data_IF_079029293840
#
_entry.id   IF_079029293840
#
_cell.length_a   1.000
_cell.length_b   1.000
_cell.length_c   1.000
_cell.angle_alpha   90.00
_cell.angle_beta   90.00
_cell.angle_gamma   90.00
#
_symmetry.space_group_name_H-M   'P 1'
#
loop_
_entity.id
_entity.type
_entity.pdbx_description
1 polymer ?
#
# COMPACT_ATOMS: atom_id res chain seq x y z
N UNK A 1 12.49 -20.73 -13.64
CA UNK A 1 11.93 -18.83 -13.84
C UNK A 1 13.33 -18.29 -14.26
N UNK A 2 13.49 -17.34 -14.52
CA UNK A 2 14.70 -16.57 -14.39
C UNK A 2 14.68 -15.61 -13.01
N UNK A 3 14.31 -15.67 -12.10
CA UNK A 3 14.51 -15.25 -11.36
C UNK A 3 13.89 -15.73 -10.29
N UNK A 4 14.22 -16.20 -8.97
CA UNK A 4 14.18 -17.23 -7.65
C UNK A 4 13.62 -16.32 -6.24
N UNK A 5 12.21 -16.98 -6.21
CA UNK A 5 11.24 -16.49 -5.10
C UNK A 5 11.13 -18.02 -4.34
N UNK A 6 11.79 -19.01 -4.42
CA UNK A 6 11.68 -20.26 -3.63
C UNK A 6 12.80 -20.23 -2.28
N UNK A 7 13.64 -19.29 -2.63
CA UNK A 7 14.86 -19.42 -1.32
C UNK A 7 14.69 -18.67 -0.37
N UNK A 8 15.12 -19.20 0.71
CA UNK A 8 14.69 -18.48 2.09
C UNK A 8 15.77 -18.07 2.37
N UNK A 9 15.52 -16.92 2.42
CA UNK A 9 16.30 -15.66 2.82
C UNK A 9 16.55 -15.67 4.85
N UNK A 10 17.31 -16.21 5.40
CA UNK A 10 16.89 -15.70 6.48
C UNK A 10 17.19 -14.21 6.86
N UNK A 11 16.35 -13.67 7.58
CA UNK A 11 15.80 -12.40 8.36
C UNK A 11 15.93 -12.06 9.76
N UNK A 12 16.16 -12.99 10.34
CA UNK A 12 16.38 -12.97 11.89
C UNK A 12 17.43 -12.39 12.59
N UNK A 13 17.73 -11.49 13.20
CA UNK A 13 19.01 -11.09 13.45
C UNK A 13 19.50 -9.84 12.56
N UNK A 14 18.86 -9.26 11.61
CA UNK A 14 18.71 -8.34 10.55
C UNK A 14 17.97 -7.28 11.08
N UNK A 15 17.89 -6.61 11.96
CA UNK A 15 16.78 -5.59 12.58
C UNK A 15 15.69 -5.79 12.00
N UNK A 16 15.26 -6.90 11.04
CA UNK A 16 14.23 -6.65 10.18
C UNK A 16 12.75 -5.99 11.05
N UNK A 17 12.19 -5.20 11.05
CA UNK A 17 11.13 -5.25 11.84
C UNK A 17 10.09 -5.97 12.13
N UNK A 18 9.43 -6.65 10.60
CA UNK A 18 8.48 -8.13 10.90
C UNK A 18 9.48 -9.52 11.85
N UNK A 19 10.10 -9.18 11.30
CA UNK A 19 10.87 -10.85 11.82
C UNK A 19 11.38 -10.72 13.22
N UNK A 20 12.07 -9.56 13.68
CA UNK A 20 12.83 -9.30 15.47
C UNK A 20 11.41 -9.02 15.97
N UNK A 21 10.64 -8.38 15.60
CA UNK A 21 9.55 -7.82 16.45
C UNK A 21 8.82 -8.78 17.35
N UNK A 22 8.69 -10.19 16.92
CA UNK A 22 8.26 -11.19 17.69
C UNK A 22 9.27 -11.68 18.51
N UNK A 23 9.45 -11.54 20.12
CA UNK A 23 10.93 -12.29 20.60
C UNK A 23 10.81 -13.51 20.46
N UNK A 24 9.85 -14.15 20.34
CA UNK A 24 10.21 -15.54 20.25
C UNK A 24 10.28 -16.18 18.73
N UNK A 25 11.60 -16.70 18.92
CA UNK A 25 12.26 -17.00 17.70
C UNK A 25 11.48 -18.01 16.71
N UNK A 26 10.66 -19.06 16.97
CA UNK A 26 9.42 -19.51 16.12
C UNK A 26 8.43 -19.40 15.77
N UNK A 27 7.92 -17.95 15.96
CA UNK A 27 7.41 -17.26 15.28
C UNK A 27 7.01 -16.88 13.72
N UNK A 28 6.44 -17.37 13.15
CA UNK A 28 6.29 -17.33 11.72
C UNK A 28 5.83 -15.72 11.79
N UNK A 29 6.12 -14.47 11.11
CA UNK A 29 5.47 -13.06 10.87
C UNK A 29 4.93 -13.75 9.28
N UNK A 30 3.72 -13.30 9.28
CA UNK A 30 3.22 -12.83 8.00
C UNK A 30 1.98 -11.75 8.23
N UNK A 31 2.71 -10.52 8.73
CA UNK A 31 1.93 -9.69 9.19
C UNK A 31 2.50 -8.35 8.31
N UNK A 32 3.13 -7.65 8.08
CA UNK A 32 3.84 -6.81 7.67
C UNK A 32 3.50 -6.97 6.63
N UNK A 33 3.66 -5.30 5.90
CA UNK A 33 3.81 -5.78 4.28
C UNK A 33 5.23 -5.32 4.05
N UNK A 34 5.92 -6.03 4.26
CA UNK A 34 7.33 -6.09 3.37
C UNK A 34 7.50 -7.63 2.30
N UNK A 35 8.14 -7.69 1.61
CA UNK A 35 8.14 -9.14 1.12
C UNK A 35 9.77 -9.63 1.57
N UNK A 36 9.56 -11.08 1.68
CA UNK A 36 10.78 -12.13 2.03
C UNK A 36 11.42 -13.11 0.80
N UNK A 37 11.41 -11.86 -0.01
CA UNK A 37 12.04 -11.97 -1.07
C UNK A 37 13.04 -10.99 -1.44
N UNK A 38 14.43 -10.93 -2.26
CA UNK A 38 15.71 -10.25 -2.67
C UNK A 38 14.82 -9.23 -3.50
N UNK A 39 15.23 -8.16 -3.47
CA UNK A 39 14.79 -7.38 -4.75
C UNK A 39 15.48 -7.64 -5.67
N UNK A 40 15.34 -6.72 -7.10
CA UNK A 40 15.83 -7.06 -8.39
C UNK A 40 17.25 -6.87 -8.55
N UNK A 41 17.73 -7.91 -9.12
CA UNK A 41 18.93 -7.95 -9.05
C UNK A 41 20.27 -6.30 -9.59
N UNK A 42 19.42 -6.01 -10.43
CA UNK A 42 19.66 -4.26 -10.65
C UNK A 42 20.41 -3.29 -9.99
N UNK A 43 18.77 -3.83 -8.71
CA UNK A 43 19.21 -2.64 -7.54
C UNK A 43 20.05 -2.94 -6.98
N UNK A 44 20.30 -4.24 -6.57
CA UNK A 44 21.21 -4.52 -5.46
C UNK A 44 22.60 -4.07 -6.24
N UNK A 45 22.73 -4.59 -7.43
CA UNK A 45 23.65 -4.08 -7.85
C UNK A 45 24.45 -2.14 -7.99
N UNK A 46 23.11 -1.85 -8.33
CA UNK A 46 23.22 -0.19 -8.60
C UNK A 46 23.67 0.27 -6.76
N UNK A 47 23.19 -0.24 -6.18
CA UNK A 47 23.19 0.30 -4.47
C UNK A 47 24.77 -0.56 -4.09
N UNK A 48 25.34 -1.68 -4.43
CA UNK A 48 26.87 -1.83 -4.11
C UNK A 48 27.32 -0.94 -5.09
N UNK A 49 27.61 -1.04 -6.21
CA UNK A 49 28.42 0.36 -7.01
C UNK A 49 28.35 1.87 -6.01
N UNK A 50 27.08 2.22 -5.39
CA UNK A 50 27.05 3.46 -4.44
C UNK A 50 27.97 3.27 -3.36
N UNK A 51 27.76 1.74 -2.44
CA UNK A 51 28.68 1.56 -1.29
C UNK A 51 29.86 1.86 -1.66
N UNK A 52 30.24 0.76 -2.78
CA UNK A 52 32.05 0.97 -2.95
C UNK A 52 32.42 2.71 -3.52
N UNK A 53 31.54 3.55 -3.92
CA UNK A 53 32.18 4.85 -4.15
C UNK A 53 32.77 5.20 -2.59
N UNK A 54 31.83 5.02 -1.20
CA UNK A 54 32.58 4.75 -0.10
C UNK A 54 32.18 6.61 0.46
N UNK A 55 31.73 7.55 -0.04
CA UNK A 55 31.37 9.10 0.36
C UNK A 55 29.78 9.30 0.32
N UNK A 56 29.26 10.01 1.29
CA UNK A 56 27.88 9.38 1.64
C UNK A 56 27.46 10.90 2.01
N UNK A 57 27.96 12.12 1.48
CA UNK A 57 27.65 13.50 1.62
C UNK A 57 26.28 13.63 1.06
N UNK A 58 25.85 15.08 1.42
CA UNK A 58 24.50 15.32 0.88
C UNK A 58 24.06 14.79 -0.70
N UNK A 59 23.11 15.00 -1.14
CA UNK A 59 22.62 14.17 -2.33
C UNK A 59 21.80 15.15 -2.89
N UNK A 60 21.82 15.26 -3.80
CA UNK A 60 20.77 16.32 -4.54
C UNK A 60 20.10 15.01 -5.99
N UNK A 61 18.24 15.23 -6.30
CA UNK A 61 18.08 14.29 -6.81
C UNK A 61 18.24 14.76 -8.15
N UNK A 62 18.82 13.75 -9.35
CA UNK A 62 19.14 14.06 -10.41
C UNK A 62 18.42 14.33 -11.44
N UNK A 63 18.11 14.26 -12.51
CA UNK A 63 16.71 14.90 -13.48
C UNK A 63 16.49 13.44 -14.25
N UNK A 64 17.63 12.43 -13.97
CA UNK A 64 17.60 11.30 -14.55
C UNK A 64 16.13 10.09 -13.38
N UNK A 65 16.37 10.76 -12.22
CA UNK A 65 15.32 10.06 -11.31
C UNK A 65 14.08 10.50 -11.94
N UNK A 66 13.66 11.53 -11.89
CA UNK A 66 12.18 12.43 -12.73
C UNK A 66 12.07 11.65 -13.90
N UNK A 67 13.20 11.44 -15.02
CA UNK A 67 13.23 10.67 -16.10
C UNK A 67 12.60 9.18 -16.17
N UNK A 68 13.16 8.89 -15.12
CA UNK A 68 12.95 7.41 -14.84
C UNK A 68 11.13 7.07 -14.19
N UNK A 69 10.85 7.81 -13.35
CA UNK A 69 9.61 7.98 -13.00
C UNK A 69 8.51 8.37 -14.05
N UNK A 70 8.46 9.60 -14.68
CA UNK A 70 7.90 9.62 -16.00
C UNK A 70 7.77 8.63 -16.81
N UNK A 71 9.06 7.91 -17.69
CA UNK A 71 8.97 6.67 -18.34
C UNK A 71 8.29 5.50 -18.20
N UNK A 72 8.59 5.64 -16.64
CA UNK A 72 7.84 4.34 -15.97
C UNK A 72 6.02 4.25 -15.97
N UNK A 73 5.64 5.92 -15.50
CA UNK A 73 3.95 5.71 -15.20
C UNK A 73 3.45 5.43 -16.71
N UNK A 74 4.20 6.45 -17.66
CA UNK A 74 3.97 6.52 -19.40
C UNK A 74 3.77 5.16 -20.31
N UNK A 75 4.46 4.20 -19.69
CA UNK A 75 4.84 3.20 -20.45
C UNK A 75 4.13 2.08 -19.81
N UNK A 76 3.93 2.17 -18.50
CA UNK A 76 2.88 0.98 -18.01
C UNK A 76 1.63 0.82 -17.83
N UNK A 77 1.49 2.37 -17.46
CA UNK A 77 0.09 3.03 -17.21
C UNK A 77 -0.57 3.91 -18.08
N UNK A 78 0.39 4.67 -19.34
CA UNK A 78 0.05 5.19 -19.90
C UNK A 78 -0.32 6.97 -19.31
N UNK A 79 0.24 7.00 -18.54
CA UNK A 79 0.20 8.56 -17.65
C UNK A 79 0.81 9.10 -17.92
N UNK A 80 1.06 10.41 -18.97
CA UNK A 80 1.80 11.55 -18.98
C UNK A 80 2.09 12.36 -17.59
N UNK A 81 3.26 12.47 -17.05
CA UNK A 81 3.27 13.51 -16.01
C UNK A 81 5.10 13.94 -16.38
N UNK A 82 4.34 15.32 -16.19
CA UNK A 82 5.08 16.79 -16.02
C UNK A 82 5.99 16.34 -14.93
N UNK A 83 7.51 16.18 -15.52
CA UNK A 83 8.89 16.45 -14.26
C UNK A 83 8.76 17.10 -13.28
N UNK A 84 8.43 18.59 -13.64
CA UNK A 84 8.10 19.14 -12.13
C UNK A 84 6.79 18.87 -11.18
N UNK A 85 5.82 18.21 -11.62
CA UNK A 85 5.06 17.72 -10.89
C UNK A 85 5.28 16.87 -9.53
N UNK A 86 6.81 16.30 -9.53
CA UNK A 86 7.30 15.40 -8.84
C UNK A 86 8.16 15.71 -7.58
N UNK A 87 7.37 15.80 -6.08
CA UNK A 87 8.00 16.30 -4.74
C UNK A 87 8.74 14.73 -4.65
N UNK A 88 10.18 14.85 -4.49
CA UNK A 88 10.60 13.86 -3.87
C UNK A 88 10.17 13.76 -2.22
N UNK A 89 9.77 12.43 -1.50
CA UNK A 89 9.86 12.26 -0.16
C UNK A 89 10.08 11.29 0.50
N UNK A 90 10.38 10.93 1.75
CA UNK A 90 10.74 9.76 2.30
C UNK A 90 9.97 8.62 2.55
N UNK A 91 8.71 8.80 2.05
CA UNK A 91 7.61 7.68 2.04
C UNK A 91 6.44 8.46 1.38
N UNK A 92 5.40 7.06 1.75
CA UNK A 92 3.87 7.67 1.12
C UNK A 92 3.46 8.09 2.82
N UNK A 93 3.83 7.78 3.68
CA UNK A 93 3.00 8.02 5.02
C UNK A 93 3.43 9.24 5.63
N UNK A 94 4.70 9.67 5.40
CA UNK A 94 5.04 11.36 5.45
C UNK A 94 4.55 12.10 4.51
N UNK A 95 4.30 11.82 3.13
CA UNK A 95 3.77 12.64 1.99
C UNK A 95 2.43 12.50 2.69
N UNK A 96 1.27 11.80 3.09
CA UNK A 96 -0.13 12.07 3.41
C UNK A 96 0.06 12.93 4.64
N UNK A 97 0.63 12.98 5.37
CA UNK A 97 0.80 13.85 6.94
C UNK A 97 1.37 15.66 6.63
N UNK A 98 2.26 15.28 5.34
CA UNK A 98 2.34 17.01 4.89
C UNK A 98 1.64 17.16 4.03
N UNK A 99 0.92 16.47 3.22
CA UNK A 99 -0.31 17.20 2.58
C UNK A 99 -1.55 17.00 3.01
N UNK A 100 -1.89 16.91 4.33
CA UNK A 100 -3.02 17.15 5.18
C UNK A 100 -2.98 18.35 6.17
N UNK A 101 -1.60 18.24 6.17
CA UNK A 101 -1.74 19.47 6.77
C UNK A 101 -1.62 21.12 5.93
N UNK A 102 -0.82 20.69 4.63
CA UNK A 102 -0.78 21.65 3.78
C UNK A 102 -2.51 22.02 3.38
N UNK A 103 -3.04 21.21 3.45
CA UNK A 103 -4.55 21.28 2.82
C UNK A 103 -6.03 21.57 3.61
N UNK A 104 -5.41 21.46 4.59
CA UNK A 104 -6.42 21.21 6.28
C UNK A 104 -6.11 22.43 7.33
N UNK A 105 -6.94 22.60 7.80
CA UNK A 105 -6.79 23.14 9.19
C UNK A 105 -7.40 22.06 10.53
N UNK A 106 -7.18 22.22 11.23
CA UNK A 106 -7.37 21.53 12.88
C UNK A 106 -9.13 21.20 13.25
N UNK A 107 -9.46 20.54 13.27
CA UNK A 107 -11.56 20.28 12.91
C UNK A 107 -11.79 20.35 11.66
N UNK A 108 -11.00 20.12 10.19
CA UNK A 108 -11.71 19.94 8.91
C UNK A 108 -11.54 18.25 8.96
N UNK A 109 -12.21 17.88 8.33
CA UNK A 109 -12.82 16.56 8.12
C UNK A 109 -11.86 16.43 6.65
N UNK A 110 -11.31 14.57 6.77
CA UNK A 110 -10.76 13.67 5.94
C UNK A 110 -11.59 13.11 5.77
N UNK A 111 -11.71 12.27 4.83
CA UNK A 111 -12.68 11.19 4.38
C UNK A 111 -11.88 10.26 3.85
N UNK A 112 -12.38 8.86 4.54
CA UNK A 112 -11.86 7.54 4.37
C UNK A 112 -12.56 6.46 3.81
N UNK A 113 -12.26 5.74 3.08
CA UNK A 113 -13.41 4.43 2.47
C UNK A 113 -12.24 3.23 3.34
N UNK A 114 -13.20 2.57 4.78
CA UNK A 114 -13.25 1.57 5.71
C UNK A 114 -13.51 0.42 5.21
N UNK A 115 -13.25 -0.82 5.96
CA UNK A 115 -11.71 -0.84 6.77
C UNK A 115 -10.80 -0.15 5.49
N UNK A 116 -9.06 0.37 6.26
CA UNK A 116 -8.48 1.23 5.43
C UNK A 116 -7.48 1.05 5.90
N UNK A 117 -6.12 1.13 5.62
CA UNK A 117 -4.77 1.61 6.10
C UNK A 117 -4.45 2.63 6.94
N UNK A 118 -3.88 1.80 8.37
CA UNK A 118 -4.01 2.35 9.64
C UNK A 118 -3.19 3.31 9.98
N UNK A 119 -2.13 3.97 9.11
CA UNK A 119 -1.27 4.88 8.75
C UNK A 119 -2.81 6.17 8.56
N UNK A 120 -3.54 5.99 7.84
CA UNK A 120 -4.45 7.00 7.43
C UNK A 120 -4.96 7.84 8.59
N UNK A 121 -5.97 7.23 9.71
CA UNK A 121 -6.22 7.21 10.82
C UNK A 121 -5.38 8.54 11.37
N UNK A 122 -3.93 7.64 12.11
CA UNK A 122 -2.92 8.57 12.28
C UNK A 122 -2.42 9.71 12.09
N UNK A 123 -2.17 9.83 10.58
CA UNK A 123 -1.94 11.27 9.68
C UNK A 123 -3.11 12.24 10.20
N UNK A 124 -4.52 11.63 9.97
CA UNK A 124 -5.58 12.44 10.29
C UNK A 124 -5.17 12.97 11.37
N UNK A 125 -5.38 12.61 12.78
CA UNK A 125 -5.52 13.25 13.71
C UNK A 125 -4.28 13.78 14.37
N UNK A 126 -2.78 13.09 14.11
CA UNK A 126 -2.02 13.95 14.26
C UNK A 126 -1.62 15.34 13.63
N UNK A 127 -2.96 15.96 12.51
CA UNK A 127 -2.63 16.56 12.07
C UNK A 127 -4.29 17.52 12.85
N UNK A 128 -4.77 17.22 13.82
CA UNK A 128 -5.99 17.61 14.38
C UNK A 128 -7.42 17.41 13.39
N UNK A 129 -6.79 17.01 12.11
CA UNK A 129 -8.28 16.28 11.49
C UNK A 129 -8.91 15.78 11.96
N UNK A 130 -10.45 15.81 11.75
CA UNK A 130 -11.62 14.50 12.25
C UNK A 130 -11.94 13.73 11.00
N UNK A 131 -11.82 12.31 11.37
CA UNK A 131 -11.83 11.24 10.28
C UNK A 131 -13.86 11.18 9.95
N UNK A 132 -13.46 11.26 8.69
CA UNK A 132 -14.99 11.20 7.89
C UNK A 132 -15.42 9.59 7.19
N UNK A 133 -15.12 8.79 7.88
CA UNK A 133 -15.65 7.20 7.77
C UNK A 133 -16.78 6.82 6.43
N UNK A 134 -16.68 6.82 4.93
CA UNK A 134 -16.94 6.10 4.47
C UNK A 134 -16.99 4.77 4.12
N UNK A 135 -18.11 3.95 4.91
CA UNK A 135 -17.60 2.52 5.43
C UNK A 135 -17.73 2.20 3.82
N UNK A 136 -17.39 1.12 3.54
CA UNK A 136 -17.42 0.32 2.26
C UNK A 136 -18.25 -0.78 2.61
N UNK A 137 -19.26 -1.35 1.72
CA UNK A 137 -19.98 -2.01 2.04
C UNK A 137 -19.74 -3.41 1.40
N UNK A 138 -19.94 -4.80 2.38
CA UNK A 138 -19.33 -5.85 2.19
C UNK A 138 -20.52 -6.50 1.79
N UNK A 139 -20.31 -7.10 0.18
CA UNK A 139 -22.01 -7.91 0.06
C UNK A 139 -21.27 -9.26 -0.99
N UNK A 140 -21.78 -9.86 -0.70
CA UNK A 140 -21.11 -11.63 -1.61
C UNK A 140 -19.85 -11.52 -2.16
N UNK A 141 -18.73 -11.63 -0.46
CA UNK A 141 -17.73 -11.59 -0.36
C UNK A 141 -16.62 -10.29 -1.04
N UNK A 142 -17.42 -9.49 -1.07
CA UNK A 142 -16.83 -8.39 -2.00
C UNK A 142 -17.51 -7.00 -1.58
N UNK A 143 -16.24 -6.17 -1.29
CA UNK A 143 -16.28 -5.10 -1.09
C UNK A 143 -16.67 -3.96 -2.41
N UNK A 144 -17.86 -2.75 -1.86
CA UNK A 144 -17.72 -1.96 -3.00
C UNK A 144 -18.03 -0.63 -2.14
N UNK A 145 -17.78 0.77 -2.92
CA UNK A 145 -17.79 1.92 -2.45
C UNK A 145 -19.46 2.38 -2.21
N UNK A 146 -19.79 2.94 -1.04
CA UNK A 146 -21.31 3.42 -0.91
C UNK A 146 -21.09 5.12 -1.28
N UNK A 147 -21.74 5.31 -2.40
CA UNK A 147 -21.73 6.75 -3.43
C UNK A 147 -22.15 7.75 -2.95
N UNK A 148 -23.53 7.05 -2.35
CA UNK A 148 -25.06 7.86 -1.70
C UNK A 148 -23.73 8.56 -0.27
N UNK A 149 -23.31 7.39 0.54
CA UNK A 149 -22.79 8.00 1.80
C UNK A 149 -21.55 8.90 1.34
N UNK A 150 -20.61 8.31 0.61
CA UNK A 150 -19.54 9.41 -0.47
C UNK A 150 -20.47 10.98 -0.26
N UNK A 151 -21.23 10.81 -1.29
CA UNK A 151 -21.93 12.17 -1.83
C UNK A 151 -22.15 12.87 -0.30
N UNK A 152 -23.10 12.38 0.92
CA UNK A 152 -23.26 12.93 1.89
C UNK A 152 -21.84 13.53 2.49
N UNK A 153 -20.91 12.74 2.60
CA UNK A 153 -20.09 13.39 3.66
C UNK A 153 -19.12 14.30 2.67
N UNK A 154 -19.09 14.65 1.66
CA UNK A 154 -18.26 15.38 0.65
C UNK A 154 -18.73 16.90 0.85
N UNK A 155 -20.26 16.60 1.17
CA UNK A 155 -20.78 17.81 1.10
C UNK A 155 -21.18 18.52 2.42
N UNK A 156 -20.43 18.07 3.15
CA UNK A 156 -20.31 18.61 4.72
C UNK A 156 -18.51 19.72 4.27
N UNK A 157 -19.10 21.15 4.49
CA UNK A 157 -18.31 21.91 4.21
C UNK A 157 -16.61 21.60 4.99
N UNK A 158 -16.50 21.10 5.78
CA UNK A 158 -15.73 20.95 6.64
C UNK A 158 -14.97 19.80 5.67
N UNK A 159 -15.54 18.88 5.03
CA UNK A 159 -14.70 17.78 4.35
C UNK A 159 -13.87 18.72 3.66
N UNK A 160 -12.42 18.25 3.45
CA UNK A 160 -11.50 19.14 2.33
C UNK A 160 -10.94 17.75 1.61
N UNK A 161 -10.69 16.85 2.24
CA UNK A 161 -9.79 15.62 1.59
C UNK A 161 -10.54 14.95 1.97
N UNK A 162 -10.22 13.62 0.36
CA UNK A 162 -10.67 12.24 0.18
C UNK A 162 -9.08 11.09 0.19
N UNK A 163 -8.86 10.71 1.18
CA UNK A 163 -8.01 9.90 1.14
C UNK A 163 -7.84 8.60 0.10
N UNK A 164 -7.73 8.54 -0.83
CA UNK A 164 -8.01 6.74 -1.85
C UNK A 164 -7.17 6.52 -1.38
N UNK A 165 -7.08 5.05 -1.37
CA UNK A 165 -6.09 3.83 -1.67
C UNK A 165 -6.70 3.35 -2.79
N UNK A 166 -5.76 2.73 -4.01
CA UNK A 166 -6.08 2.30 -4.87
C UNK A 166 -4.31 1.84 -5.45
N UNK A 167 -4.65 1.02 -5.46
CA UNK A 167 -5.52 -0.61 -5.08
C UNK A 167 -5.53 -0.72 -3.15
N UNK A 168 -6.81 -0.68 -3.13
CA UNK A 168 -7.10 -0.67 -1.72
C UNK A 168 -6.47 -1.70 -1.01
N UNK A 169 -6.22 -1.43 0.26
CA UNK A 169 -5.44 -2.05 1.38
C UNK A 169 -6.43 -1.58 2.76
N UNK A 170 -6.89 -2.87 3.20
CA UNK A 170 -6.79 -4.41 3.83
C UNK A 170 -7.33 -4.90 2.75
N UNK A 171 -8.15 -4.60 1.35
CA UNK A 171 -9.59 -5.26 1.09
C UNK A 171 -9.28 -5.95 -0.30
N UNK A 172 -8.04 -5.53 -0.98
CA UNK A 172 -7.41 -6.33 -2.39
C UNK A 172 -8.33 -5.74 -3.32
N UNK A 173 -9.11 -5.00 -3.14
CA UNK A 173 -9.82 -4.03 -4.78
C UNK A 173 -8.77 -3.37 -5.63
N UNK A 174 -9.02 -3.53 -6.96
CA UNK A 174 -8.28 -2.34 -7.66
C UNK A 174 -9.48 -1.57 -8.47
N UNK A 175 -9.89 -0.20 -8.13
CA UNK A 175 -11.24 0.56 -8.16
C UNK A 175 -11.04 0.23 -9.59
N UNK A 176 -12.26 0.55 -10.79
CA UNK A 176 -12.73 0.71 -12.03
C UNK A 176 -12.43 1.78 -12.36
N UNK A 177 -12.24 2.55 -13.55
CA UNK A 177 -12.27 3.32 -13.78
C UNK A 177 -13.58 4.23 -14.12
N UNK A 178 -14.63 3.62 -14.11
CA UNK A 178 -15.90 4.21 -13.62
C UNK A 178 -16.12 4.34 -12.15
N UNK A 179 -16.15 3.49 -11.48
CA UNK A 179 -15.85 3.80 -9.72
C UNK A 179 -14.82 4.99 -9.25
N UNK A 180 -13.47 5.07 -10.09
CA UNK A 180 -12.76 6.29 -10.04
C UNK A 180 -13.43 7.65 -10.56
N UNK A 181 -14.35 7.87 -11.82
CA UNK A 181 -14.98 8.37 -12.82
C UNK A 181 -16.01 9.14 -11.09
N UNK A 182 -16.78 8.32 -10.69
CA UNK A 182 -18.05 8.59 -9.85
C UNK A 182 -17.65 9.37 -8.31
N UNK A 183 -16.45 8.49 -7.65
CA UNK A 183 -15.37 9.51 -6.74
C UNK A 183 -15.17 10.61 -7.20
N UNK A 184 -14.37 10.80 -8.68
CA UNK A 184 -13.83 12.17 -8.67
C UNK A 184 -14.82 13.15 -8.80
N UNK A 185 -15.90 12.76 -9.58
CA UNK A 185 -17.31 13.42 -9.73
C UNK A 185 -17.73 14.50 -8.80
N UNK A 186 -17.78 13.46 -7.67
CA UNK A 186 -18.46 13.53 -6.17
C UNK A 186 -17.26 14.80 -5.83
N UNK A 187 -16.39 14.36 -5.50
CA UNK A 187 -15.58 15.44 -4.72
C UNK A 187 -15.17 16.83 -5.86
N UNK A 188 -14.87 17.12 -6.56
CA UNK A 188 -15.35 17.73 -7.54
C UNK A 188 -16.13 18.86 -7.50
N UNK A 189 -17.38 18.51 -7.30
CA UNK A 189 -19.06 18.68 -7.40
C UNK A 189 -18.59 19.34 -6.08
N UNK A 190 -18.12 18.91 -4.94
CA UNK A 190 -18.28 19.64 -3.26
C UNK A 190 -16.70 20.60 -2.84
N UNK A 191 -15.76 20.26 -3.89
CA UNK A 191 -14.36 21.18 -3.70
C UNK A 191 -13.09 20.56 -2.80
N UNK A 192 -13.61 19.33 -2.75
CA UNK A 192 -12.87 18.08 -1.89
C UNK A 192 -11.66 17.50 -2.59
N UNK A 193 -10.64 17.74 -2.49
CA UNK A 193 -9.43 17.27 -3.08
C UNK A 193 -9.07 15.33 -3.06
N UNK A 194 -8.76 14.44 -3.73
CA UNK A 194 -8.32 13.50 -4.15
C UNK A 194 -7.18 13.37 -3.46
N UNK A 195 -6.62 12.95 -2.58
CA UNK A 195 -5.41 12.21 -2.38
C UNK A 195 -5.63 10.50 -2.14
N UNK A 196 -4.29 10.09 -3.39
CA UNK A 196 -4.62 8.85 -4.18
C UNK A 196 -3.17 8.12 -3.29
N UNK A 197 -3.41 7.57 -2.76
CA UNK A 197 -2.44 6.91 -2.51
C UNK A 197 -2.13 5.48 -2.95
N UNK A 198 -1.61 5.50 -3.91
CA UNK A 198 -1.44 4.77 -4.84
C UNK A 198 0.02 3.55 -5.19
N UNK A 199 0.55 3.33 -3.63
CA UNK A 199 1.76 2.60 -3.32
C UNK A 199 1.81 1.49 -4.30
N UNK A 200 0.85 0.65 -4.46
CA UNK A 200 0.29 -1.00 -4.71
C UNK A 200 0.23 -0.80 -5.86
N UNK A 201 0.28 0.34 -6.90
CA UNK A 201 -0.26 0.38 -8.08
C UNK A 201 0.12 -0.98 -9.11
N UNK A 202 1.30 -0.79 -8.97
CA UNK A 202 2.09 -2.46 -9.48
C UNK A 202 1.63 -3.31 -9.23
N UNK A 203 1.37 -3.93 -7.92
CA UNK A 203 0.45 -5.47 -7.53
C UNK A 203 -0.88 -5.38 -8.12
N UNK A 204 -1.12 -5.22 -9.05
CA UNK A 204 -2.35 -5.96 -10.03
C UNK A 204 -2.18 -6.97 -10.29
N UNK A 205 -3.29 -7.82 -10.48
CA UNK A 205 -3.44 -9.42 -11.20
C UNK A 205 -4.31 -9.04 -12.19
N UNK A 206 -4.26 -10.10 -13.37
CA UNK A 206 -4.63 -10.63 -14.63
C UNK A 206 -5.98 -10.49 -14.33
N UNK A 207 -6.87 -9.65 -15.06
CA UNK A 207 -8.35 -8.97 -15.10
C UNK A 207 -9.04 -7.62 -14.32
N UNK A 208 -7.32 -7.20 -13.72
CA UNK A 208 -7.72 -5.75 -12.67
C UNK A 208 -6.52 -4.90 -12.83
N UNK A 209 -7.16 -4.07 -14.14
CA UNK A 209 -5.96 -3.36 -14.41
C UNK A 209 -5.78 -1.94 -13.22
N UNK A 210 -4.37 -1.35 -13.01
CA UNK A 210 -4.55 -0.31 -12.46
C UNK A 210 -4.97 1.39 -13.04
N UNK A 211 -5.60 1.55 -12.73
CA UNK A 211 -5.69 2.91 -13.33
C UNK A 211 -5.10 4.63 -12.74
N UNK A 212 -4.12 5.36 -12.61
CA UNK A 212 -4.00 6.26 -12.01
C UNK A 212 -5.10 7.06 -11.86
N UNK A 213 -5.55 7.87 -10.56
CA UNK A 213 -6.62 8.40 -10.41
C UNK A 213 -6.25 9.80 -11.41
N UNK A 214 -5.57 9.99 -11.38
CA UNK A 214 -5.18 11.84 -12.32
C UNK A 214 -4.72 11.49 -13.49
N UNK A 215 -5.12 10.49 -14.27
CA UNK A 215 -5.01 10.06 -15.76
C UNK A 215 -6.49 9.96 -16.07
N UNK A 216 -7.36 10.12 -15.69
CA UNK A 216 -9.13 9.70 -16.23
C UNK A 216 -9.21 10.81 -16.78
N UNK A 217 -8.96 12.34 -16.22
CA UNK A 217 -8.94 13.72 -17.10
C UNK A 217 -8.34 14.94 -15.99
N UNK A 218 -8.48 15.70 -17.36
CA UNK A 218 -7.19 16.95 -16.81
C UNK A 218 -8.18 17.72 -15.47
N UNK A 219 -9.33 17.77 -15.23
CA UNK A 219 -10.19 18.38 -14.00
C UNK A 219 -9.57 17.56 -12.93
N UNK A 220 -9.62 16.02 -13.17
CA UNK A 220 -9.07 15.25 -11.98
C UNK A 220 -7.94 15.17 -11.71
N UNK A 221 -6.98 15.39 -12.95
CA UNK A 221 -5.64 15.82 -12.49
C UNK A 221 -5.49 17.19 -11.60
N UNK A 222 -5.81 18.08 -11.87
CA UNK A 222 -5.97 19.25 -11.44
C UNK A 222 -6.76 19.34 -9.80
N UNK A 223 -7.54 18.33 -9.73
CA UNK A 223 -8.16 18.18 -8.27
C UNK A 223 -8.21 17.35 -7.38
N UNK A 224 -6.25 16.84 -7.82
CA UNK A 224 -6.04 15.40 -7.02
C UNK A 224 -4.46 15.67 -6.56
N UNK A 225 -4.17 14.61 -6.10
CA UNK A 225 -2.89 14.36 -5.67
C UNK A 225 -2.18 13.07 -5.28
N UNK A 226 -1.45 12.56 -6.48
CA UNK A 226 -0.94 10.77 -6.26
C UNK A 226 0.33 10.71 -5.95
N UNK A 227 0.24 9.39 -4.74
CA UNK A 227 1.23 9.18 -4.11
C UNK A 227 1.94 7.99 -4.04
N UNK A 228 3.02 8.06 -5.16
CA UNK A 228 3.31 6.68 -5.18
C UNK A 228 5.15 6.03 -4.73
N UNK A 229 5.16 5.35 -4.70
CA UNK A 229 6.58 4.77 -4.51
C UNK A 229 7.22 3.39 -4.94
N UNK A 230 8.18 2.88 -5.28
CA UNK A 230 8.33 1.36 -5.72
C UNK A 230 8.93 0.66 -4.23
N UNK A 231 8.63 1.28 -3.36
CA UNK A 231 8.76 0.86 -1.95
C UNK A 231 8.06 -0.52 -1.91
N UNK A 232 6.67 -0.26 -2.58
CA UNK A 232 6.11 -2.28 -2.30
C UNK A 232 6.42 -2.96 -3.41
N UNK A 233 6.41 -2.52 -4.80
CA UNK A 233 6.58 -3.48 -5.87
C UNK A 233 8.26 -4.21 -5.47
N UNK A 234 8.79 -3.39 -5.14
CA UNK A 234 10.31 -3.60 -5.36
C UNK A 234 10.93 -4.12 -3.84
N UNK A 235 10.36 -4.06 -2.99
CA UNK A 235 10.32 -4.70 -1.31
C UNK A 235 11.87 -3.46 -0.91
N UNK A 236 11.85 -2.20 -0.95
CA UNK A 236 12.61 -1.08 -0.58
C UNK A 236 11.88 -0.34 0.17
N UNK A 237 11.35 -0.84 1.35
CA UNK A 237 10.75 0.03 2.05
C UNK A 237 10.97 0.69 3.44
N UNK A 238 12.58 0.09 3.46
CA UNK A 238 13.96 0.50 3.97
C UNK A 238 14.61 1.42 3.75
N UNK A 239 14.64 1.68 2.34
CA UNK A 239 15.25 2.76 1.44
C UNK A 239 14.68 4.19 2.17
N UNK A 240 13.25 4.28 2.05
CA UNK A 240 12.52 5.78 2.95
C UNK A 240 12.57 6.31 1.54
N UNK A 241 11.97 6.12 0.44
CA UNK A 241 11.23 7.27 -0.83
C UNK A 241 10.07 6.79 -1.76
N UNK A 242 9.42 8.32 -1.82
CA UNK A 242 8.14 8.17 -2.57
C UNK A 242 8.03 9.60 -3.18
N UNK A 243 7.32 9.62 -4.24
CA UNK A 243 6.84 10.41 -4.87
C UNK A 243 6.05 11.30 -4.32
N UNK A 244 5.39 12.55 -4.57
CA UNK A 244 3.91 13.26 -4.29
C UNK A 244 3.80 13.82 -5.95
N UNK A 245 2.94 13.79 -6.69
CA UNK A 245 2.68 13.98 -7.97
C UNK A 245 1.36 14.78 -8.24
N UNK A 246 1.52 16.76 -8.47
CA UNK A 246 0.58 17.65 -8.37
C UNK A 246 0.74 18.08 -9.27
N UNK A 247 -0.27 17.97 -10.22
CA UNK A 247 -0.41 19.21 -11.38
C UNK A 247 -0.58 20.67 -11.10
N UNK A 248 -1.28 21.03 -9.49
CA UNK A 248 -1.60 22.22 -9.37
C UNK A 248 -0.58 23.01 -8.69
N UNK A 249 -0.15 23.75 -9.59
CA UNK A 249 1.35 24.90 -8.35
C UNK A 249 0.81 25.40 -7.41
N UNK A 250 -0.20 25.61 -7.15
CA UNK A 250 -0.29 26.38 -5.55
C UNK A 250 -0.15 25.33 -4.47
N UNK A 251 -1.09 23.91 -4.79
CA UNK A 251 -1.02 22.77 -4.50
C UNK A 251 0.61 22.76 -4.18
N UNK A 252 1.37 21.86 -4.97
CA UNK A 252 2.57 21.69 -4.95
C UNK A 252 3.51 22.72 -4.06
N UNK A 253 3.27 23.71 -4.13
CA UNK A 253 3.52 25.37 -3.43
C UNK A 253 3.45 25.04 -2.02
N UNK A 254 2.36 24.40 -1.18
CA UNK A 254 1.66 24.45 0.08
C UNK A 254 2.13 23.08 0.50
N UNK A 255 2.29 22.46 -0.30
CA UNK A 255 2.91 20.77 -0.16
C UNK A 255 4.02 21.04 0.16
N UNK A 256 4.94 21.47 -0.83
CA UNK A 256 6.72 22.11 -0.57
C UNK A 256 7.24 22.32 0.85
N UNK A 257 6.10 23.61 0.95
CA UNK A 257 6.23 24.22 2.31
C UNK A 257 5.96 23.56 3.35
N UNK A 258 4.99 22.40 3.73
CA UNK A 258 4.84 21.51 4.53
C UNK A 258 5.68 20.70 4.84
N UNK A 259 6.61 20.11 4.13
CA UNK A 259 7.69 19.28 4.43
C UNK A 259 8.39 20.11 4.70
N UNK A 260 9.07 21.07 4.50
CA UNK A 260 10.53 21.92 4.42
C UNK A 260 10.08 22.44 6.22
N UNK A 261 8.92 22.87 6.86
CA UNK A 261 8.52 23.43 7.46
C UNK A 261 9.44 23.15 9.06
N UNK A 262 9.53 21.28 8.43
CA UNK A 262 10.50 20.72 9.53
C UNK A 262 11.83 20.39 8.91
N UNK A 263 12.46 21.28 8.55
CA UNK A 263 13.50 20.87 8.08
C UNK A 263 14.02 19.21 7.52
N UNK A 264 12.90 18.53 7.17
CA UNK A 264 12.96 17.23 6.55
C UNK A 264 12.98 17.20 5.48
N UNK A 265 13.93 17.69 4.54
CA UNK A 265 13.97 17.78 2.86
C UNK A 265 15.03 17.17 1.73
N UNK A 266 16.41 16.16 3.43
CA UNK A 266 17.10 15.81 3.20
C UNK A 266 17.16 14.80 2.38
N UNK A 267 17.85 14.12 1.28
CA UNK A 267 17.82 13.28 -0.10
C UNK A 267 18.37 12.09 0.72
N UNK A 268 17.98 10.50 0.73
CA UNK A 268 18.57 9.44 0.63
C UNK A 268 19.11 9.13 -0.22
N UNK A 269 20.53 8.78 -0.39
CA UNK A 269 21.35 8.53 -2.01
C UNK A 269 20.90 7.31 -2.35
N UNK A 270 20.51 6.15 -1.12
CA UNK A 270 20.27 5.09 -1.48
C UNK A 270 19.01 4.67 -2.19
N UNK A 271 17.60 5.55 -1.81
CA UNK A 271 16.89 5.90 -2.31
C UNK A 271 16.40 5.88 -3.99
N UNK A 272 17.33 7.10 -3.96
CA UNK A 272 17.09 7.58 -5.27
C UNK A 272 17.56 6.42 -5.88
N UNK A 273 19.23 6.16 -6.43
CA UNK A 273 19.55 5.12 -6.99
C UNK A 273 18.85 4.17 -7.48
N UNK A 274 18.31 3.16 -5.88
CA UNK A 274 17.30 2.29 -6.45
C UNK A 274 15.70 2.31 -7.04
N UNK A 275 15.50 3.72 -6.90
CA UNK A 275 14.31 4.24 -7.93
C UNK A 275 14.43 4.06 -8.96
N UNK A 276 15.80 4.67 -9.70
CA UNK A 276 16.52 4.72 -10.58
C UNK A 276 16.26 3.58 -11.32
N UNK A 277 17.14 2.61 -10.75
CA UNK A 277 17.34 0.82 -11.41
C UNK A 277 16.33 0.45 -11.07
N UNK A 278 15.09 0.80 -10.52
CA UNK A 278 13.41 0.02 -10.31
C UNK A 278 12.94 -0.41 -12.15
N UNK A 279 12.44 1.60 -11.63
CA UNK A 279 12.01 1.90 -12.98
C UNK A 279 12.76 1.88 -14.25
N UNK A 280 14.20 1.73 -14.46
CA UNK A 280 14.87 1.20 -15.47
C UNK A 280 14.84 0.02 -16.23
N UNK A 281 15.06 -0.91 -14.98
CA UNK A 281 15.61 -2.58 -15.13
C UNK A 281 14.84 -3.19 -14.61
N UNK A 282 14.01 -2.84 -13.27
CA UNK A 282 13.33 -4.01 -12.57
C UNK A 282 11.75 -4.54 -13.17
N UNK A 283 11.84 -3.77 -14.18
CA UNK A 283 10.17 -4.63 -15.09
C UNK A 283 10.10 -5.89 -14.93
N UNK A 284 10.95 -6.63 -15.67
CA UNK A 284 10.71 -8.47 -16.20
C UNK A 284 10.54 -8.77 -14.21
N UNK A 285 11.65 -7.95 -13.57
CA UNK A 285 11.55 -9.14 -12.42
C UNK A 285 10.34 -8.92 -11.59
N UNK A 286 9.32 -7.85 -11.97
CA UNK A 286 8.31 -7.15 -11.07
C UNK A 286 6.89 -8.44 -11.48
N UNK A 287 7.08 -8.66 -13.26
CA UNK A 287 6.36 -9.15 -13.91
C UNK A 287 6.90 -10.73 -13.14
N UNK A 288 7.61 -10.94 -13.26
CA UNK A 288 7.80 -12.17 -12.74
C UNK A 288 7.45 -12.81 -11.16
N UNK A 289 7.41 -11.60 -10.40
CA UNK A 289 7.26 -11.20 -9.22
C UNK A 289 5.63 -11.63 -8.99
N UNK A 290 4.86 -11.22 -9.63
CA UNK A 290 3.54 -10.65 -9.94
C UNK A 290 2.86 -12.25 -10.45
N UNK A 291 3.52 -13.06 -11.09
CA UNK A 291 2.62 -14.35 -11.32
C UNK A 291 3.40 -14.99 -10.24
N UNK A 292 4.79 -15.01 -9.56
CA UNK A 292 4.53 -15.59 -8.28
C UNK A 292 3.64 -15.69 -7.08
N UNK A 293 3.24 -13.93 -6.99
CA UNK A 293 2.13 -14.09 -5.96
C UNK A 293 0.87 -14.40 -6.47
N UNK A 294 0.11 -14.51 -7.63
CA UNK A 294 -0.87 -14.71 -7.96
C UNK A 294 -1.06 -16.31 -7.89
N UNK A 295 0.34 -17.04 -8.38
CA UNK A 295 0.28 -18.23 -7.63
C UNK A 295 0.43 -18.69 -6.29
N UNK A 296 1.10 -17.85 -5.34
CA UNK A 296 0.66 -17.83 -3.90
C UNK A 296 -0.68 -17.88 -3.71
N UNK A 297 -1.13 -16.65 -3.99
CA UNK A 297 -2.79 -16.57 -3.89
C UNK A 297 -3.89 -17.89 -3.87
N UNK A 298 -3.38 -18.27 -5.19
CA UNK A 298 -4.23 -19.31 -6.06
C UNK A 298 -3.91 -20.67 -4.95
N UNK A 299 -3.16 -21.17 -4.70
CA UNK A 299 -2.60 -22.14 -3.53
C UNK A 299 -2.81 -21.95 -2.08
N UNK A 300 -3.13 -20.59 -1.63
CA UNK A 300 -4.02 -20.73 -0.68
C UNK A 300 -5.52 -20.91 -0.65
N UNK A 301 -6.11 -20.20 -2.02
CA UNK A 301 -7.46 -20.63 -2.63
C UNK A 301 -7.96 -21.41 -2.20
N UNK A 302 -7.22 -22.91 -2.71
CA UNK A 302 -7.41 -24.16 -2.96
C UNK A 302 -6.98 -24.53 -1.24
N UNK A 303 -6.39 -23.99 -0.82
CA UNK A 303 -6.36 -24.75 0.48
C UNK A 303 -7.47 -24.67 1.60
N UNK A 304 -7.76 -23.33 1.18
CA UNK A 304 -8.60 -22.80 1.76
C UNK A 304 -10.17 -23.29 1.52
N UNK A 305 -10.26 -23.59 0.61
CA UNK A 305 -11.37 -24.13 -0.21
C UNK A 305 -11.73 -25.89 -0.05
N UNK A 306 -10.38 -26.31 0.80
CA UNK A 306 -10.46 -27.92 0.48
C UNK A 306 -10.28 -28.23 2.40
N UNK A 307 -9.99 -27.33 3.15
CA UNK A 307 -9.45 -27.24 4.38
C UNK A 307 -10.68 -26.62 5.25
N UNK A 308 -10.90 -25.94 5.20
CA UNK A 308 -11.57 -24.58 5.79
C UNK A 308 -12.46 -23.66 5.10
N UNK A 309 -13.31 -24.18 4.54
CA UNK A 309 -14.47 -23.77 3.20
C UNK A 309 -15.29 -22.69 4.21
N UNK A 310 -15.55 -22.69 5.37
CA UNK A 310 -16.27 -22.04 6.30
C UNK A 310 -15.93 -20.71 6.50
N UNK A 311 -14.81 -20.01 5.83
CA UNK A 311 -13.79 -19.04 6.24
C UNK A 311 -13.47 -18.51 4.65
N UNK A 312 -14.30 -17.42 4.15
CA UNK A 312 -14.35 -17.14 2.70
C UNK A 312 -12.56 -16.04 2.79
N UNK A 313 -11.92 -16.60 1.67
CA UNK A 313 -10.84 -15.36 1.13
C UNK A 313 -11.37 -14.36 0.18
N UNK A 314 -11.38 -13.44 0.55
CA UNK A 314 -11.71 -12.48 -0.49
C UNK A 314 -10.95 -12.64 -1.60
N UNK A 315 -11.60 -11.83 -2.81
CA UNK A 315 -11.01 -11.66 -4.38
C UNK A 315 -9.64 -10.71 -3.79
N UNK A 316 -8.55 -10.89 -4.63
CA UNK A 316 -7.66 -10.54 -4.40
C UNK A 316 -7.04 -9.70 -6.03
N UNK A 317 -7.61 -8.68 -6.12
CA UNK A 317 -7.38 -7.83 -7.68
C UNK A 317 -6.24 -6.99 -7.49
N UNK A 318 -5.39 -6.73 -6.02
CA UNK A 318 -4.53 -5.87 -6.43
C UNK A 318 -3.84 -5.71 -4.63
N UNK A 319 -2.68 -5.73 -4.75
CA UNK A 319 -1.68 -6.12 -3.24
C UNK A 319 -0.87 -7.65 -3.17
N UNK A 320 -0.68 -8.02 -1.85
CA UNK A 320 -0.23 -9.16 -1.69
C UNK A 320 -0.22 -9.39 -0.28
N UNK A 321 -1.71 -8.81 0.33
CA UNK A 321 -2.22 -8.75 1.34
C UNK A 321 -3.56 -9.63 1.02
N UNK A 322 -4.11 -10.32 1.79
CA UNK A 322 -4.94 -11.26 1.61
C UNK A 322 -6.14 -11.06 2.59
N UNK A 323 -7.18 -10.46 2.80
CA UNK A 323 -8.30 -10.25 3.37
C UNK A 323 -8.99 -11.51 3.68
N UNK A 324 -9.44 -12.11 4.90
CA UNK A 324 -10.19 -13.31 5.03
C UNK A 324 -10.81 -13.16 6.20
N UNK A 325 -12.12 -13.43 5.89
CA UNK A 325 -13.24 -13.42 6.44
C UNK A 325 -13.39 -14.97 7.75
N UNK A 326 -13.11 -14.40 8.85
CA UNK A 326 -13.34 -15.44 10.12
C UNK A 326 -14.43 -15.27 11.27
N UNK A 327 -15.59 -14.60 10.40
CA UNK A 327 -16.83 -13.72 11.38
C UNK A 327 -17.74 -15.58 11.36
N UNK A 328 -17.20 -16.35 11.19
CA UNK A 328 -17.74 -17.90 11.21
C UNK A 328 -17.49 -18.44 13.06
N UNK A 329 -16.38 -17.92 12.98
CA UNK A 329 -15.34 -18.51 14.25
C UNK A 329 -16.14 -17.79 15.36
N UNK A 330 -17.10 -16.74 15.45
CA UNK A 330 -17.61 -16.29 16.84
C UNK A 330 -16.58 -15.72 17.58
N UNK A 331 -15.70 -15.78 17.91
CA UNK A 331 -14.82 -14.67 18.90
C UNK A 331 -14.22 -13.03 17.93
N UNK A 332 -14.27 -13.14 17.61
CA UNK A 332 -13.60 -11.40 17.03
C UNK A 332 -12.34 -11.87 16.35
N UNK A 333 -11.28 -10.58 15.44
CA UNK A 333 -10.75 -10.68 14.64
C UNK A 333 -9.10 -10.73 15.84
N UNK A 334 -9.14 -10.25 16.68
CA UNK A 334 -7.94 -9.67 18.28
C UNK A 334 -7.56 -11.22 18.61
N UNK A 335 -9.12 -11.84 19.41
CA UNK A 335 -9.33 -13.22 19.63
C UNK A 335 -8.91 -14.13 19.03
N UNK A 336 -8.86 -13.90 17.27
CA UNK A 336 -8.51 -15.05 16.25
C UNK A 336 -7.14 -14.60 16.30
N UNK A 337 -6.34 -13.62 16.49
CA UNK A 337 -5.02 -13.52 16.27
C UNK A 337 -4.04 -13.79 17.22
N UNK A 338 -4.74 -13.20 18.57
CA UNK A 338 -4.31 -14.34 19.49
C UNK A 338 -3.96 -15.48 19.58
N UNK A 339 -4.94 -16.22 19.41
CA UNK A 339 -5.03 -17.60 19.35
C UNK A 339 -3.91 -18.18 18.10
N UNK A 340 -4.24 -17.48 17.37
CA UNK A 340 -2.90 -17.81 15.92
C UNK A 340 -1.28 -18.07 16.72
N UNK A 341 -1.12 -16.25 17.57
CA UNK A 341 0.33 -16.80 17.86
C UNK A 341 0.48 -17.31 19.01
N UNK A 342 -0.40 -17.58 20.25
CA UNK A 342 -0.48 -18.00 21.19
C UNK A 342 -0.03 -19.83 20.51
N UNK A 343 -1.36 -20.28 20.16
CA UNK A 343 -0.69 -21.61 19.91
C UNK A 343 -0.18 -22.56 18.89
N UNK A 344 -0.14 -21.39 17.71
CA UNK A 344 1.05 -22.18 16.40
C UNK A 344 2.11 -21.15 16.17
N UNK A 345 1.87 -20.27 16.88
CA UNK A 345 3.31 -19.09 16.42
C UNK A 345 3.28 -18.29 15.38
N UNK A 346 1.71 -18.19 14.53
CA UNK A 346 2.12 -17.59 13.42
C UNK A 346 1.18 -16.16 13.94
N UNK A 347 1.82 -15.23 13.38
CA UNK A 347 1.51 -13.90 13.61
C UNK A 347 1.03 -13.21 12.17
N UNK A 348 -0.25 -12.61 12.53
CA UNK A 348 -1.24 -12.18 11.42
C UNK A 348 -1.36 -10.79 12.12
N UNK A 349 -2.01 -9.87 10.98
CA UNK A 349 -2.68 -8.89 11.50
C UNK A 349 -4.28 -8.94 11.78
N UNK A 350 -4.94 -8.78 12.85
CA UNK A 350 -6.02 -8.50 13.41
C UNK A 350 -7.13 -7.15 12.42
N UNK A 351 -7.85 -7.50 11.92
CA UNK A 351 -8.46 -6.59 10.89
C UNK A 351 -9.26 -5.52 11.73
N UNK A 352 -9.31 -5.58 13.54
CA UNK A 352 -9.61 -4.12 13.93
C UNK A 352 -8.79 -3.06 13.94
N UNK A 353 -7.24 -3.15 13.37
CA UNK A 353 -6.60 -2.44 12.98
C UNK A 353 -6.64 -1.76 11.60
N UNK A 354 -7.62 -1.81 11.20
CA UNK A 354 -7.70 -1.37 9.96
C UNK A 354 -9.43 -0.50 10.21
N UNK A 355 -9.53 -0.33 10.91
CA UNK A 355 -10.85 1.00 11.65
C UNK A 355 -12.08 -0.36 11.48
N UNK A 356 -13.01 0.92 10.77
CA UNK A 356 -14.92 0.24 11.31
C UNK A 356 -14.62 -0.54 9.95
N UNK A 357 -15.77 -1.67 9.80
CA UNK A 357 -15.41 -2.57 8.71
C UNK A 357 -14.67 -3.97 8.98
N UNK A 358 -13.34 -4.07 9.50
CA UNK A 358 -12.11 -4.77 9.60
C UNK A 358 -12.59 -5.60 10.90
N UNK A 359 -13.54 -5.91 12.16
CA UNK A 359 -14.41 -6.88 13.55
C UNK A 359 -14.43 -8.33 11.84
N UNK A 360 -14.14 -8.95 12.70
CA UNK A 360 -14.38 -10.30 11.65
C UNK A 360 -13.54 -10.91 10.94
N UNK A 361 -12.11 -9.78 10.92
CA UNK A 361 -11.54 -10.05 9.44
C UNK A 361 -9.79 -10.54 10.02
N UNK A 362 -9.04 -11.05 9.34
CA UNK A 362 -7.51 -11.24 9.53
C UNK A 362 -6.95 -10.88 8.07
N UNK A 363 -5.93 -10.10 8.12
CA UNK A 363 -4.85 -9.70 7.22
C UNK A 363 -3.80 -10.50 7.12
N UNK A 364 -3.79 -11.51 6.17
CA UNK A 364 -2.31 -11.99 5.35
C UNK A 364 -1.37 -11.88 4.89
N UNK A 365 -0.17 -11.57 4.71
CA UNK A 365 0.75 -11.26 4.25
C UNK A 365 1.29 -12.69 3.27
N UNK A 366 1.18 -12.93 1.75
CA UNK A 366 1.99 -13.95 0.95
C UNK A 366 3.03 -13.64 0.04
N UNK A 367 3.69 -12.36 0.71
CA UNK A 367 4.72 -12.01 -0.51
C UNK A 367 6.13 -12.86 0.28
N UNK A 368 5.79 -14.03 0.56
CA UNK A 368 7.11 -14.95 1.15
C UNK A 368 7.25 -16.54 0.40
N UNK A 369 8.17 -17.13 0.04
CA UNK A 369 8.48 -18.18 -0.40
C UNK A 369 7.27 -19.21 0.18
N UNK A 370 6.92 -20.00 -1.30
CA UNK A 370 5.99 -21.43 -0.90
C UNK A 370 5.84 -21.94 -0.11
N UNK A 371 6.91 -22.25 0.41
CA UNK A 371 7.82 -23.11 1.55
C UNK A 371 6.81 -22.29 3.16
N UNK A 372 7.33 -21.31 2.95
CA UNK A 372 6.52 -20.37 3.97
C UNK A 372 5.00 -20.51 4.40
N UNK A 373 4.59 -19.59 3.18
CA UNK A 373 3.19 -19.45 2.82
C UNK A 373 2.21 -21.03 3.23
N UNK A 374 3.13 -22.39 2.70
CA UNK A 374 2.02 -23.23 3.20
C UNK A 374 2.50 -23.78 5.03
N UNK A 375 3.49 -23.92 5.36
CA UNK A 375 3.66 -24.04 6.26
C UNK A 375 2.65 -22.64 7.83
N UNK A 376 2.34 -21.44 7.15
CA UNK A 376 1.39 -20.10 7.87
C UNK A 376 0.29 -21.21 7.84
N UNK A 377 -0.10 -21.70 6.05
CA UNK A 377 -2.25 -22.22 6.28
C UNK A 377 -1.66 -23.15 7.05
N UNK A 378 -0.88 -24.03 7.12
CA UNK A 378 -0.99 -25.45 8.55
C UNK A 378 -0.91 -24.64 9.56
N UNK A 379 -0.39 -24.09 9.77
CA UNK A 379 0.01 -23.27 11.51
C UNK A 379 -2.01 -22.63 11.42
N UNK A 380 -1.96 -22.00 10.90
CA UNK A 380 -3.83 -21.59 10.56
C UNK A 380 -4.69 -22.29 10.47
N UNK A 381 -4.74 -23.24 9.58
CA UNK A 381 -5.78 -24.69 9.55
C UNK A 381 -5.92 -25.30 11.48
N UNK A 382 -5.23 -25.54 11.77
CA UNK A 382 -4.89 -26.39 13.90
C UNK A 382 -5.67 -25.53 14.26
N UNK A 383 -5.75 -24.03 13.97
CA UNK A 383 -6.45 -23.33 14.89
C UNK A 383 -8.11 -23.18 14.17
N UNK A 384 -8.23 -23.33 12.98
CA UNK A 384 -9.56 -23.05 12.27
C UNK A 384 -10.19 -23.90 12.17
N UNK A 385 -9.68 -25.35 12.04
CA UNK A 385 -10.42 -26.90 12.02
C UNK A 385 -11.28 -27.04 13.50
N UNK A 386 -10.90 -26.78 14.40
CA UNK A 386 -11.20 -26.96 15.52
C UNK A 386 -11.84 -25.81 16.52
N UNK A 387 -12.15 -24.71 15.85
CA UNK A 387 -12.64 -23.91 16.85
C UNK A 387 -14.59 -24.10 16.56
#
# INVERSE_FOLDING_TARGET
>A
MKYDFDTLVPRRGTNSYKWDTPKEKNVLPMWVADMDFRTAPAIVEALQRRVAHGIFGYTKVPETYYDAVVRWFESRHRWQIDPRWIIYTSGVVPALSAIIKALTAPGDKVIVQTPAYNCFYSSIRNDGCELSANNLIYRDGRYMIDFDDLAAKAADPKAKILLLCNPHNPVGRVWTPEELRHIGDICLRNGVFVVADEIHCELTYEGHDYTPFASLSERFQQNSITCVSPSKAFNLAGLQIANIIAADDDVRRRIDRAININEVCDVNPFGVIATIAAYNEGGEWLDALRKYLRGNYEYLCHFFAERLPQYPVLPLEGTYLVWIDCRALGIGSDATTLRLQEQQKLMVNSGTMYGPGGEGFIRLNIACPRALLADGLERMARVLEYS
#
